data_IF_131723597031
#
_entry.id   IF_131723597031
#
_cell.length_a   1.000
_cell.length_b   1.000
_cell.length_c   1.000
_cell.angle_alpha   90.00
_cell.angle_beta   90.00
_cell.angle_gamma   90.00
#
_symmetry.space_group_name_H-M   'P 1'
#
loop_
_entity.id
_entity.type
_entity.pdbx_description
1 polymer ?
#
# COMPACT_ATOMS: atom_id res chain seq x y z
N UNK A 1 -20.67 -9.49 20.24
CA UNK A 1 -20.05 -10.16 19.51
C UNK A 1 -19.09 -9.94 18.60
N UNK A 2 -17.74 -9.79 18.96
CA UNK A 2 -16.95 -9.25 17.55
C UNK A 2 -17.31 -9.99 16.37
N UNK A 3 -17.68 -10.25 15.25
CA UNK A 3 -17.48 -11.37 14.42
C UNK A 3 -16.19 -11.66 13.74
N UNK A 4 -14.60 -11.26 14.64
CA UNK A 4 -13.30 -11.64 13.91
C UNK A 4 -13.10 -12.87 14.53
N UNK A 5 -13.20 -13.52 15.21
CA UNK A 5 -12.72 -14.73 15.79
C UNK A 5 -13.34 -16.49 15.28
N UNK A 6 -14.09 -16.06 14.24
CA UNK A 6 -14.91 -17.45 13.77
C UNK A 6 -14.54 -17.49 12.18
N UNK A 7 -13.22 -16.76 11.29
CA UNK A 7 -13.43 -16.82 9.98
C UNK A 7 -12.52 -18.39 9.36
N UNK A 8 -13.64 -19.11 9.14
CA UNK A 8 -13.21 -20.39 8.54
C UNK A 8 -13.56 -20.38 6.86
N UNK A 9 -12.58 -20.89 6.16
CA UNK A 9 -12.93 -20.86 5.02
C UNK A 9 -12.32 -22.56 4.29
N UNK A 10 -12.99 -23.04 3.22
CA UNK A 10 -12.34 -24.25 2.50
C UNK A 10 -12.09 -23.91 1.12
N UNK A 11 -10.98 -24.65 0.97
CA UNK A 11 -9.92 -24.75 -0.19
C UNK A 11 -9.75 -26.34 -0.77
N UNK A 12 -9.82 -26.48 -1.97
CA UNK A 12 -9.75 -28.05 -2.60
C UNK A 12 -10.32 -29.01 -1.22
N UNK A 13 -11.07 -28.80 -0.69
CA UNK A 13 -11.88 -29.93 0.21
C UNK A 13 -11.17 -30.06 1.35
N UNK A 14 -9.91 -29.01 1.63
CA UNK A 14 -9.53 -28.68 3.48
C UNK A 14 -10.08 -27.46 4.09
N UNK A 15 -10.54 -27.36 5.04
CA UNK A 15 -10.52 -26.61 6.04
C UNK A 15 -9.79 -25.41 6.61
N UNK A 16 -9.53 -24.42 6.37
CA UNK A 16 -8.26 -23.21 7.10
C UNK A 16 -8.78 -22.30 7.78
N UNK A 17 -8.70 -22.51 8.88
CA UNK A 17 -9.01 -21.54 9.96
C UNK A 17 -7.49 -20.17 10.04
N UNK A 18 -8.57 -18.71 10.01
CA UNK A 18 -7.24 -17.40 9.79
C UNK A 18 -6.92 -17.38 11.41
N UNK A 19 -5.84 -17.41 11.88
CA UNK A 19 -5.39 -17.74 13.09
C UNK A 19 -4.54 -15.81 13.62
N UNK A 20 -4.08 -15.09 12.47
CA UNK A 20 -3.91 -13.43 12.65
C UNK A 20 -4.43 -12.65 11.13
N UNK A 21 -4.57 -11.22 11.61
CA UNK A 21 -5.35 -11.06 10.21
C UNK A 21 -6.95 -10.83 10.59
N UNK A 22 -7.41 -9.84 9.11
CA UNK A 22 -9.04 -10.25 9.11
C UNK A 22 -8.98 -10.95 7.80
N UNK A 23 -10.01 -11.80 7.37
CA UNK A 23 -10.30 -12.87 5.97
C UNK A 23 -10.73 -11.84 5.23
N UNK A 24 -9.84 -12.10 4.05
CA UNK A 24 -10.34 -11.31 2.61
C UNK A 24 -11.68 -11.27 2.06
N UNK A 25 -12.28 -10.54 1.66
CA UNK A 25 -13.96 -10.83 1.85
C UNK A 25 -14.99 -10.48 2.97
N UNK A 26 -14.46 -10.41 3.63
CA UNK A 26 -15.47 -10.24 5.23
C UNK A 26 -15.46 -8.58 4.79
N UNK A 27 -17.20 -7.90 5.01
CA UNK A 27 -17.32 -6.80 5.16
C UNK A 27 -16.75 -5.95 5.92
N UNK A 28 -16.31 -6.39 7.02
CA UNK A 28 -16.27 -6.05 7.96
C UNK A 28 -14.26 -5.73 8.37
N UNK A 29 -13.75 -6.16 7.27
CA UNK A 29 -12.21 -6.35 6.88
C UNK A 29 -11.55 -4.86 6.77
N UNK A 30 -12.42 -4.26 5.66
CA UNK A 30 -11.27 -2.43 5.74
C UNK A 30 -11.44 -1.68 6.48
N UNK A 31 -13.02 -2.26 7.03
CA UNK A 31 -12.83 -0.96 8.20
C UNK A 31 -11.80 -1.34 9.70
N UNK A 32 -11.80 -2.44 10.05
CA UNK A 32 -10.91 -3.00 10.82
C UNK A 32 -9.75 -2.72 10.57
N UNK A 33 -9.21 -3.07 9.29
CA UNK A 33 -7.70 -2.96 8.92
C UNK A 33 -7.68 -1.05 8.93
N UNK A 34 -8.13 -0.57 8.11
CA UNK A 34 -7.44 1.05 8.69
C UNK A 34 -7.92 1.71 10.07
N UNK A 35 -8.93 1.01 11.13
CA UNK A 35 -8.94 1.52 12.32
C UNK A 35 -7.52 1.22 12.98
N UNK A 36 -7.16 -0.59 12.85
CA UNK A 36 -5.77 -0.77 13.06
C UNK A 36 -4.43 0.21 12.37
N UNK A 37 -4.37 0.43 11.43
CA UNK A 37 -3.46 1.01 10.66
C UNK A 37 -3.11 2.90 11.09
N UNK A 38 -4.54 3.24 11.64
CA UNK A 38 -4.84 4.52 12.40
C UNK A 38 -4.41 4.32 13.41
N UNK A 39 -4.62 3.49 14.37
CA UNK A 39 -4.03 3.23 15.88
C UNK A 39 -2.45 3.20 15.36
N UNK A 40 -1.67 2.19 14.32
CA UNK A 40 -0.05 2.42 14.50
C UNK A 40 0.18 3.03 14.11
N UNK A 41 -0.15 4.12 13.18
CA UNK A 41 0.45 5.60 12.48
C UNK A 41 0.55 6.31 14.05
N UNK A 42 -0.60 6.47 14.77
CA UNK A 42 -0.51 7.07 16.10
C UNK A 42 0.58 6.54 17.08
N UNK A 43 0.80 5.59 16.83
CA UNK A 43 1.85 4.69 18.12
C UNK A 43 3.24 5.18 17.44
N UNK A 44 3.34 4.83 15.74
CA UNK A 44 4.27 5.69 14.99
C UNK A 44 5.10 7.29 15.43
N UNK A 45 3.53 7.89 14.97
CA UNK A 45 4.12 9.19 15.62
C UNK A 45 4.64 9.79 16.98
N UNK A 46 3.93 8.76 18.12
CA UNK A 46 4.31 9.01 19.65
C UNK A 46 6.05 8.86 19.43
N UNK A 47 6.52 7.58 18.65
CA UNK A 47 7.76 7.03 18.86
C UNK A 47 8.82 7.33 17.89
N UNK A 48 8.69 8.28 17.03
CA UNK A 48 9.78 8.98 15.70
C UNK A 48 10.24 10.46 16.44
N UNK A 49 9.77 10.84 17.26
CA UNK A 49 10.25 12.08 17.67
C UNK A 49 10.21 13.11 16.66
N UNK A 50 11.61 13.34 16.03
CA UNK A 50 12.01 14.86 15.47
C UNK A 50 12.13 14.53 13.86
N UNK A 51 12.32 12.79 13.72
CA UNK A 51 12.46 12.59 12.11
C UNK A 51 11.41 12.08 11.73
N UNK A 52 10.48 12.75 10.79
CA UNK A 52 8.95 12.88 10.68
C UNK A 52 9.36 13.45 8.88
N UNK A 53 8.14 12.24 8.28
CA UNK A 53 7.99 12.41 7.03
C UNK A 53 7.29 14.12 6.97
N UNK A 54 7.80 14.67 5.95
CA UNK A 54 7.39 16.09 5.47
C UNK A 54 5.71 15.81 5.19
N UNK A 55 5.30 15.10 4.63
CA UNK A 55 4.12 14.62 3.81
C UNK A 55 3.65 13.02 4.02
N UNK A 56 2.99 12.39 4.71
CA UNK A 56 2.39 11.19 5.22
C UNK A 56 1.14 11.15 4.30
N UNK A 57 0.77 10.18 3.62
CA UNK A 57 -0.87 10.24 2.49
C UNK A 57 -0.73 8.35 2.75
N UNK A 58 -1.60 8.22 3.28
CA UNK A 58 -2.12 6.50 3.16
C UNK A 58 -3.42 6.38 2.53
N UNK A 59 -3.43 5.76 1.10
CA UNK A 59 -4.69 4.85 0.99
C UNK A 59 -4.95 3.41 0.75
N UNK A 60 -5.84 3.06 2.16
CA UNK A 60 -5.74 1.78 2.50
C UNK A 60 -4.68 0.99 3.09
N UNK A 61 -4.12 0.59 1.94
CA UNK A 61 -2.48 -0.51 2.28
C UNK A 61 -1.20 0.22 1.55
N UNK A 62 -1.39 1.23 0.95
CA UNK A 62 -0.79 2.42 0.06
C UNK A 62 -0.51 3.07 0.98
N UNK A 63 1.30 3.60 1.42
CA UNK A 63 1.89 4.91 1.90
C UNK A 63 2.59 5.58 0.40
N UNK A 64 1.79 7.01 0.33
CA UNK A 64 3.32 7.81 -0.10
C UNK A 64 3.48 9.02 1.01
N UNK A 65 5.00 8.62 0.61
CA UNK A 65 5.66 10.02 1.85
C UNK A 65 6.64 10.78 1.32
N UNK A 66 7.06 12.32 1.80
CA UNK A 66 7.64 12.67 1.23
C UNK A 66 9.10 13.02 2.97
N UNK A 67 10.12 12.23 2.13
CA UNK A 67 11.10 12.27 3.33
C UNK A 67 12.67 13.47 2.73
N UNK A 68 12.50 14.26 4.12
CA UNK A 68 13.08 15.46 3.72
C UNK A 68 14.29 15.26 3.82
N UNK A 69 14.80 14.08 4.67
CA UNK A 69 16.44 13.90 5.07
C UNK A 69 16.89 12.69 4.32
N UNK A 70 18.08 12.34 4.69
CA UNK A 70 19.66 11.24 4.36
C UNK A 70 18.39 9.94 3.88
N UNK A 71 18.90 9.58 2.85
CA UNK A 71 18.33 7.72 2.91
C UNK A 71 18.88 7.38 3.88
N UNK A 72 19.98 7.19 4.48
CA UNK A 72 20.31 6.76 5.75
C UNK A 72 19.39 6.69 6.66
N UNK A 73 19.13 7.59 6.93
CA UNK A 73 18.09 7.83 8.10
C UNK A 73 16.80 7.49 7.72
N UNK A 74 16.40 7.54 6.53
CA UNK A 74 15.14 6.88 5.78
C UNK A 74 15.60 5.24 6.20
N UNK A 75 16.68 4.94 5.79
CA UNK A 75 16.85 2.95 6.30
C UNK A 75 16.81 2.91 8.11
N UNK A 76 17.01 3.65 8.75
CA UNK A 76 17.34 3.83 10.23
C UNK A 76 15.50 4.16 10.59
N UNK A 77 14.77 4.97 10.44
CA UNK A 77 13.40 5.10 9.85
C UNK A 77 12.41 3.65 9.59
N UNK A 78 12.67 3.51 8.25
CA UNK A 78 12.00 2.43 8.07
C UNK A 78 12.12 0.48 8.97
N UNK A 79 13.91 0.91 9.66
CA UNK A 79 14.16 -0.12 10.20
C UNK A 79 13.13 0.20 12.02
N UNK A 80 12.81 0.68 12.02
CA UNK A 80 12.34 1.24 13.50
C UNK A 80 10.79 1.06 13.22
N UNK A 81 9.99 1.56 12.06
CA UNK A 81 8.92 1.24 11.88
C UNK A 81 8.45 0.04 11.49
N UNK A 82 9.12 -1.11 10.99
CA UNK A 82 9.47 -2.69 11.10
C UNK A 82 9.11 -3.29 12.27
N UNK A 83 10.10 -2.76 13.65
CA UNK A 83 9.98 -3.23 14.47
C UNK A 83 8.98 -3.23 15.26
N UNK A 84 8.17 -2.04 15.44
CA UNK A 84 6.70 -1.55 16.03
C UNK A 84 5.57 -2.25 15.95
N UNK A 85 5.69 -3.27 14.88
CA UNK A 85 4.72 -4.40 14.08
C UNK A 85 5.34 -5.87 13.58
N UNK A 86 5.65 -6.30 14.10
CA UNK A 86 6.55 -7.90 13.63
C UNK A 86 5.54 -8.34 12.50
N UNK A 87 4.28 -8.01 12.72
CA UNK A 87 3.30 -9.09 11.85
C UNK A 87 3.17 -8.13 10.33
N UNK A 88 3.15 -6.78 10.40
CA UNK A 88 3.89 -5.75 9.30
C UNK A 88 5.11 -5.45 8.78
N UNK A 89 5.12 -5.81 7.57
CA UNK A 89 6.21 -6.10 6.89
C UNK A 89 6.25 -4.52 5.69
N UNK A 90 6.86 -3.25 5.77
CA UNK A 90 6.60 -2.27 4.36
C UNK A 90 7.89 -2.65 3.95
N UNK A 91 7.29 -2.49 2.79
CA UNK A 91 8.61 -1.93 1.49
C UNK A 91 8.47 -0.95 1.04
N UNK A 92 9.15 -0.42 0.51
CA UNK A 92 9.22 0.85 -0.03
C UNK A 92 10.10 0.88 -1.50
N UNK A 93 9.36 2.18 -2.23
CA UNK A 93 10.28 2.08 -3.60
C UNK A 93 10.47 3.68 -3.46
N UNK A 94 11.88 4.03 -4.26
CA UNK A 94 12.38 5.52 -4.16
C UNK A 94 12.05 6.18 -5.75
N UNK A 95 11.64 7.12 -5.21
CA UNK A 95 11.43 8.22 -7.00
C UNK A 95 13.49 7.83 -7.71
N UNK A 96 12.30 7.68 -8.97
CA UNK A 96 13.84 7.55 -10.04
C UNK A 96 13.92 8.51 -10.84
N UNK A 97 15.40 8.93 -11.34
CA UNK A 97 15.36 10.22 -12.02
C UNK A 97 15.27 9.76 -13.31
N UNK A 98 14.68 10.40 -14.43
CA UNK A 98 14.13 10.37 -15.58
C UNK A 98 15.43 10.36 -16.77
N UNK A 99 16.14 9.51 -17.19
CA UNK A 99 17.10 9.29 -18.25
C UNK A 99 17.16 10.42 -19.34
N UNK A 100 15.87 10.68 -19.77
CA UNK A 100 15.47 11.57 -20.87
C UNK A 100 15.39 12.97 -20.27
N UNK A 101 15.25 13.62 -19.05
CA UNK A 101 15.20 14.92 -18.52
C UNK A 101 15.72 15.21 -17.15
N UNK A 102 16.87 15.90 -17.33
CA UNK A 102 17.91 16.22 -15.88
C UNK A 102 16.75 17.11 -14.70
N UNK A 103 17.29 16.39 -14.08
CA UNK A 103 16.30 17.38 -12.91
C UNK A 103 14.93 16.15 -12.41
N UNK A 104 13.72 15.95 -13.46
CA UNK A 104 13.21 14.95 -13.05
C UNK A 104 12.95 13.76 -12.44
N UNK A 105 12.17 13.57 -12.15
CA UNK A 105 12.13 12.18 -10.91
C UNK A 105 10.47 11.71 -10.79
N UNK A 106 10.43 10.78 -10.93
CA UNK A 106 9.19 9.94 -11.04
C UNK A 106 8.76 8.73 -10.28
N UNK A 107 7.41 8.59 -9.70
CA UNK A 107 7.58 7.62 -8.76
C UNK A 107 6.14 7.21 -9.40
N UNK A 108 5.83 6.06 -9.46
CA UNK A 108 4.73 5.59 -9.53
C UNK A 108 3.65 5.37 -7.84
N UNK A 109 2.44 5.41 -8.00
CA UNK A 109 1.53 5.13 -6.65
C UNK A 109 0.20 5.11 -7.37
N UNK A 110 -0.27 3.77 -7.23
CA UNK A 110 -1.25 3.22 -6.94
C UNK A 110 -1.61 3.56 -9.13
N UNK A 111 -2.45 3.66 -9.46
CA UNK A 111 -2.66 3.83 -11.18
C UNK A 111 -2.13 4.91 -11.46
N UNK A 112 -1.32 6.15 -10.93
CA UNK A 112 -0.68 7.04 -11.10
C UNK A 112 0.75 7.42 -11.33
N UNK A 113 1.13 7.97 -12.23
CA UNK A 113 3.20 7.99 -12.08
C UNK A 113 3.15 9.68 -11.97
N UNK A 114 3.35 9.72 -10.85
CA UNK A 114 3.99 11.25 -10.29
C UNK A 114 5.68 11.46 -10.62
N UNK A 115 5.57 12.78 -11.18
CA UNK A 115 6.50 13.42 -12.44
C UNK A 115 6.46 14.72 -11.52
N UNK A 116 8.27 14.68 -11.51
CA UNK A 116 8.47 16.07 -10.43
C UNK A 116 9.13 16.64 -11.18
N UNK A 117 9.38 17.99 -11.81
CA UNK A 117 10.18 18.87 -12.68
C UNK A 117 10.37 20.08 -11.59
N UNK A 118 11.15 20.95 -11.98
CA UNK A 118 11.38 22.12 -11.55
C UNK A 118 9.95 23.22 -11.64
N UNK A 119 9.45 22.81 -12.42
CA UNK A 119 7.98 23.89 -12.26
C UNK A 119 6.78 23.24 -11.63
N UNK A 120 7.14 22.48 -11.29
CA UNK A 120 6.15 21.31 -10.44
C UNK A 120 5.64 20.40 -10.49
N UNK A 121 4.59 19.56 -10.01
CA UNK A 121 4.15 18.13 -10.04
C UNK A 121 3.07 17.85 -11.03
N UNK A 122 3.66 16.58 -12.41
CA UNK A 122 2.69 16.72 -13.05
C UNK A 122 2.46 14.65 -12.73
N UNK A 123 0.41 14.67 -13.35
CA UNK A 123 0.34 12.93 -12.97
C UNK A 123 0.22 12.42 -14.40
N UNK A 124 0.33 11.47 -14.61
CA UNK A 124 0.11 10.56 -15.77
C UNK A 124 -0.23 8.91 -15.48
N UNK A 125 -0.74 8.39 -16.19
CA UNK A 125 -1.38 6.92 -15.95
C UNK A 125 -0.11 6.11 -15.70
N UNK A 126 -0.21 5.43 -14.34
CA UNK A 126 1.58 4.67 -14.57
C UNK A 126 0.35 3.03 -15.06
N UNK A 127 0.89 2.06 -15.55
CA UNK A 127 0.41 0.64 -15.93
C UNK A 127 2.15 -0.32 -15.86
N UNK A 128 1.56 -1.14 -15.06
CA UNK A 128 3.00 -1.69 -14.20
C UNK A 128 2.90 -2.82 -15.73
N UNK A 129 4.37 -2.68 -15.66
CA UNK A 129 5.27 -3.68 -17.37
C UNK A 129 4.64 -4.91 -17.21
N UNK A 130 3.66 -5.65 -16.06
CA UNK A 130 3.27 -7.10 -16.69
C UNK A 130 1.60 -6.60 -16.84
N UNK A 131 1.20 -5.46 -16.98
CA UNK A 131 -0.54 -5.31 -17.28
C UNK A 131 -0.44 -6.13 -18.76
N UNK A 132 -0.91 -7.04 -19.35
CA UNK A 132 -0.72 -7.57 -20.29
C UNK A 132 -2.48 -7.24 -21.10
N UNK A 133 -3.12 -6.06 -20.47
CA UNK A 133 -4.24 -5.43 -21.02
C UNK A 133 -5.60 -6.65 -21.08
N UNK A 134 -5.82 -7.58 -20.58
CA UNK A 134 -6.23 -8.68 -20.40
C UNK A 134 -7.15 -8.15 -19.62
N UNK A 135 -8.68 -8.24 -19.41
CA UNK A 135 -10.03 -8.20 -18.87
C UNK A 135 -10.15 -9.80 -18.00
N UNK A 136 -10.29 -9.99 -17.32
CA UNK A 136 -11.19 -11.06 -16.72
C UNK A 136 -12.33 -11.62 -17.21
N UNK A 137 -12.73 -12.44 -17.71
CA UNK A 137 -13.35 -13.37 -18.60
C UNK A 137 -14.78 -12.73 -17.83
N UNK A 138 -15.72 -12.70 -18.84
CA UNK A 138 -17.24 -12.18 -18.30
C UNK A 138 -17.96 -13.31 -16.95
N UNK A 139 -17.49 -14.31 -17.54
CA UNK A 139 -18.18 -15.73 -16.90
C UNK A 139 -17.72 -16.04 -15.84
N UNK A 140 -16.51 -15.34 -15.02
CA UNK A 140 -15.43 -15.70 -13.95
C UNK A 140 -15.94 -14.61 -12.84
N UNK A 141 -16.46 -13.49 -13.35
CA UNK A 141 -17.05 -12.43 -12.26
C UNK A 141 -18.52 -12.30 -11.42
N UNK A 142 -18.61 -12.59 -10.66
CA UNK A 142 -20.00 -12.69 -10.04
C UNK A 142 -20.92 -11.59 -10.20
N UNK A 143 -19.85 -10.48 -9.67
CA UNK A 143 -20.49 -9.01 -9.64
C UNK A 143 -20.34 -8.14 -11.03
N UNK A 144 -21.57 -8.29 -11.92
CA UNK A 144 -21.92 -7.88 -12.74
C UNK A 144 -21.94 -6.34 -13.65
N UNK A 145 -21.09 -5.59 -13.01
CA UNK A 145 -21.21 -4.33 -12.94
C UNK A 145 -19.35 -4.03 -12.82
N UNK A 146 -18.18 -4.39 -12.34
CA UNK A 146 -16.80 -4.35 -12.74
C UNK A 146 -16.63 -5.18 -13.21
N UNK A 147 -16.10 -5.12 -14.40
CA UNK A 147 -14.86 -5.95 -15.16
C UNK A 147 -13.25 -5.27 -14.35
N UNK A 148 -12.70 -6.48 -13.75
CA UNK A 148 -11.00 -6.20 -13.29
C UNK A 148 -10.33 -6.49 -14.47
N UNK A 149 -9.64 -5.84 -14.67
CA UNK A 149 -7.99 -6.09 -15.06
C UNK A 149 -7.01 -6.86 -14.94
N UNK A 150 -6.36 -7.75 -15.81
CA UNK A 150 -5.86 -9.04 -15.31
C UNK A 150 -4.54 -7.93 -14.88
N UNK A 151 -3.91 -8.19 -13.96
CA UNK A 151 -2.46 -7.91 -13.74
C UNK A 151 -1.62 -8.65 -14.22
#
# INVERSE_FOLDING_TARGET
RLCVKSTVFSFNGKHYRQKQGVSMGSPLAPVLACLYMEYFETELRSTLGNLQPSIWLRYIDDILLQWPYSLEDFYAFLGKLNLLEHLIKLKFEWETSDPAQTGCTKMPFLDLLINKSPEGLSFSIYRKPTATDLYTHFFLCPYVNHQRRSC
#
